data_IF_199623000476
#
_entry.id   IF_199623000476
#
_cell.length_a   1.000
_cell.length_b   1.000
_cell.length_c   1.000
_cell.angle_alpha   90.00
_cell.angle_beta   90.00
_cell.angle_gamma   90.00
#
_symmetry.space_group_name_H-M   'P 1'
#
loop_
_entity.id
_entity.type
_entity.pdbx_description
1 polymer ?
#
# COMPACT_ATOMS: atom_id res chain seq x y z
N UNK A 1 13.08 -0.66 -14.74
CA UNK A 1 12.67 -1.52 -15.93
C UNK A 1 12.39 -0.89 -17.36
N UNK A 2 11.52 0.36 -17.44
CA UNK A 2 11.16 1.46 -18.75
C UNK A 2 12.26 1.73 -19.28
N UNK A 3 13.27 1.92 -18.49
CA UNK A 3 14.58 2.73 -19.36
C UNK A 3 15.32 1.52 -19.89
N UNK A 4 15.04 0.28 -19.64
CA UNK A 4 15.90 -0.47 -20.17
C UNK A 4 15.58 -1.26 -20.75
N UNK A 5 14.01 -1.05 -21.60
CA UNK A 5 13.40 -1.76 -22.35
C UNK A 5 13.12 -0.63 -23.54
N UNK A 6 13.77 0.68 -23.21
CA UNK A 6 14.15 1.95 -24.19
C UNK A 6 15.41 1.22 -25.21
N UNK A 7 15.93 0.60 -24.50
CA UNK A 7 17.30 0.60 -25.50
C UNK A 7 17.47 -0.28 -26.30
N UNK A 8 16.75 -1.40 -26.74
CA UNK A 8 17.10 -2.50 -27.51
C UNK A 8 15.76 -3.39 -27.81
N UNK A 9 15.75 -3.93 -28.69
CA UNK A 9 14.46 -5.74 -28.41
C UNK A 9 14.72 -6.59 -27.67
N UNK A 10 15.91 -6.48 -27.10
CA UNK A 10 16.86 -7.70 -26.79
C UNK A 10 16.29 -7.23 -25.02
N UNK A 11 16.95 -6.09 -24.38
CA UNK A 11 16.60 -5.14 -23.26
C UNK A 11 15.39 -5.42 -22.88
N UNK A 12 14.63 -5.28 -24.01
CA UNK A 12 12.91 -5.27 -23.94
C UNK A 12 12.22 -6.66 -23.51
N UNK A 13 12.94 -7.23 -24.20
CA UNK A 13 12.42 -8.87 -23.72
C UNK A 13 12.96 -9.83 -22.40
N UNK A 14 14.07 -9.06 -21.88
CA UNK A 14 14.49 -9.51 -20.62
C UNK A 14 13.71 -8.92 -19.34
N UNK A 15 13.29 -7.33 -20.09
CA UNK A 15 12.57 -6.94 -18.72
C UNK A 15 11.20 -7.55 -18.71
N UNK A 16 10.74 -7.59 -19.91
CA UNK A 16 8.98 -8.28 -19.80
C UNK A 16 9.32 -9.59 -19.19
N UNK A 17 10.64 -10.40 -19.63
CA UNK A 17 10.40 -11.92 -18.75
C UNK A 17 10.68 -11.76 -17.44
N UNK A 18 11.25 -10.78 -16.74
CA UNK A 18 11.94 -10.38 -15.28
C UNK A 18 10.68 -10.22 -14.33
N UNK A 19 10.01 -10.68 -13.70
CA UNK A 19 9.10 -10.07 -12.48
C UNK A 19 9.55 -9.27 -11.72
N UNK A 20 10.97 -10.52 -11.33
CA UNK A 20 11.51 -9.36 -9.73
C UNK A 20 11.62 -8.01 -10.25
N UNK A 21 11.69 -7.38 -11.88
CA UNK A 21 11.92 -6.12 -11.90
C UNK A 21 10.74 -5.33 -11.71
N UNK A 22 9.81 -5.88 -11.51
CA UNK A 22 8.24 -5.01 -11.25
C UNK A 22 8.27 -5.13 -9.96
N UNK A 23 8.71 -5.11 -9.08
CA UNK A 23 8.30 -4.89 -7.82
C UNK A 23 8.50 -3.80 -6.86
N UNK A 24 8.80 -2.70 -7.07
CA UNK A 24 8.76 -1.76 -6.75
C UNK A 24 8.61 -0.32 -7.87
N UNK A 25 7.11 0.05 -7.22
CA UNK A 25 6.45 1.25 -8.07
C UNK A 25 5.71 2.57 -7.10
N UNK A 26 6.19 3.35 -7.62
CA UNK A 26 5.89 4.94 -6.93
C UNK A 26 5.12 5.89 -8.32
N UNK A 27 3.82 5.66 -7.64
CA UNK A 27 2.53 6.32 -8.12
C UNK A 27 2.30 7.59 -8.09
N UNK A 28 3.24 8.59 -8.66
CA UNK A 28 2.77 10.39 -8.32
C UNK A 28 1.40 10.55 -9.42
N UNK A 29 0.17 11.11 -8.23
CA UNK A 29 -1.06 11.64 -8.76
C UNK A 29 -0.64 12.90 -9.33
N UNK A 30 -0.31 13.29 -10.29
CA UNK A 30 -0.34 14.77 -10.36
C UNK A 30 -1.27 14.81 -11.90
N UNK A 31 -2.09 16.22 -11.50
CA UNK A 31 -3.46 16.24 -11.86
C UNK A 31 -3.61 16.57 -13.35
N UNK A 32 -2.85 16.23 -14.05
CA UNK A 32 -2.22 16.74 -15.58
C UNK A 32 -2.48 14.92 -16.37
N UNK A 33 -2.58 13.97 -16.23
CA UNK A 33 -2.47 12.75 -16.69
C UNK A 33 -4.11 11.82 -16.54
N UNK A 34 -4.72 11.58 -17.96
CA UNK A 34 -6.03 11.03 -17.68
C UNK A 34 -6.09 9.94 -16.33
N UNK A 35 -6.84 9.41 -15.34
CA UNK A 35 -7.21 8.31 -14.84
C UNK A 35 -6.92 7.12 -15.35
N UNK A 36 -7.87 7.19 -16.41
CA UNK A 36 -7.53 5.49 -17.16
C UNK A 36 -6.26 5.61 -17.63
N UNK A 37 -5.73 5.82 -18.07
CA UNK A 37 -4.20 5.51 -18.57
C UNK A 37 -3.37 5.74 -16.95
N UNK A 38 -3.56 5.98 -16.19
CA UNK A 38 -3.01 5.73 -14.93
C UNK A 38 -3.16 4.25 -14.23
N UNK A 39 -4.69 4.22 -14.34
CA UNK A 39 -5.20 2.89 -14.03
C UNK A 39 -4.90 1.28 -15.12
N UNK A 40 -5.19 1.30 -16.26
CA UNK A 40 -4.30 0.81 -16.79
C UNK A 40 -2.53 0.38 -17.12
N UNK A 41 -1.77 1.82 -16.58
CA UNK A 41 -0.19 1.70 -16.39
C UNK A 41 -0.34 1.01 -14.94
N UNK A 42 -0.93 1.15 -14.06
CA UNK A 42 -0.76 0.09 -12.46
C UNK A 42 -1.16 -1.01 -12.79
N UNK A 43 -2.44 -1.54 -13.42
CA UNK A 43 -2.97 -2.91 -13.88
C UNK A 43 -1.76 -3.79 -14.76
N UNK A 44 -0.75 -2.87 -15.73
CA UNK A 44 0.10 -3.69 -16.41
C UNK A 44 1.50 -3.69 -15.89
N UNK A 45 1.62 -2.88 -14.78
CA UNK A 45 2.87 -3.13 -13.93
C UNK A 45 2.84 -4.33 -12.80
N UNK A 46 1.46 -4.35 -12.07
CA UNK A 46 1.08 -5.04 -10.88
C UNK A 46 1.14 -6.58 -11.57
N UNK A 47 0.65 -6.68 -12.69
CA UNK A 47 0.70 -8.26 -13.54
C UNK A 47 1.45 -8.46 -13.96
N UNK A 48 2.54 -8.12 -14.55
CA UNK A 48 4.12 -7.99 -14.71
C UNK A 48 4.65 -8.47 -13.16
N UNK A 49 4.66 -7.76 -12.46
CA UNK A 49 4.80 -8.52 -11.27
C UNK A 49 4.53 -10.14 -11.07
N UNK A 50 3.88 -10.86 -11.30
CA UNK A 50 3.41 -12.05 -11.24
C UNK A 50 2.79 -12.19 -9.93
N UNK A 51 4.21 -13.07 -9.32
CA UNK A 51 3.53 -13.66 -7.71
C UNK A 51 4.63 -12.92 -7.22
N UNK A 52 5.60 -12.07 -7.30
CA UNK A 52 6.43 -11.77 -6.65
C UNK A 52 6.41 -10.81 -5.30
N UNK A 53 6.63 -10.14 -4.48
CA UNK A 53 6.09 -9.12 -3.41
C UNK A 53 6.44 -7.97 -4.29
N UNK A 54 5.22 -6.71 -3.53
CA UNK A 54 5.61 -5.77 -4.18
C UNK A 54 5.32 -4.21 -3.06
N UNK A 55 6.63 -3.76 -3.58
CA UNK A 55 6.30 -2.28 -2.80
C UNK A 55 6.11 -1.39 -3.68
N UNK A 56 4.73 -0.92 -3.01
CA UNK A 56 3.91 0.36 -3.93
C UNK A 56 3.49 1.44 -2.80
N UNK A 57 4.10 2.62 -3.72
CA UNK A 57 3.75 3.91 -2.59
C UNK A 57 3.28 4.63 -3.77
N UNK A 58 2.08 5.72 -3.55
CA UNK A 58 1.19 6.16 -3.70
C UNK A 58 0.88 7.46 -3.49
N UNK A 59 1.00 8.88 -3.79
CA UNK A 59 1.10 10.15 -3.30
C UNK A 59 0.16 10.75 -4.34
N UNK A 60 -0.75 11.43 -3.41
CA UNK A 60 -1.89 11.70 -3.98
C UNK A 60 -2.97 11.66 -3.15
N UNK A 61 -3.90 12.53 -3.32
CA UNK A 61 -5.73 12.42 -3.31
C UNK A 61 -6.20 11.29 -4.17
N UNK A 62 -6.31 9.97 -3.72
CA UNK A 62 -7.26 8.78 -4.17
C UNK A 62 -8.41 8.84 -4.25
N UNK A 63 -8.86 9.83 -3.14
CA UNK A 63 -10.20 9.85 -2.63
C UNK A 63 -11.80 10.05 -3.29
N UNK A 64 -11.27 10.06 -4.97
CA UNK A 64 -12.07 10.06 -5.73
C UNK A 64 -11.78 9.11 -6.99
N UNK A 65 -11.33 8.13 -6.83
CA UNK A 65 -10.57 6.85 -7.95
C UNK A 65 -10.78 5.80 -7.74
N UNK A 66 -11.94 5.13 -7.68
CA UNK A 66 -12.80 4.07 -7.16
C UNK A 66 -11.49 2.69 -7.67
N UNK A 67 -11.49 3.36 -9.20
CA UNK A 67 -10.64 2.24 -10.20
C UNK A 67 -9.26 1.63 -9.65
N UNK A 68 -8.47 2.87 -9.00
CA UNK A 68 -7.14 2.65 -8.64
C UNK A 68 -7.28 1.60 -7.60
N UNK A 69 -8.06 1.81 -6.53
CA UNK A 69 -8.60 1.30 -4.91
C UNK A 69 -9.01 -0.35 -5.23
N UNK A 70 -9.74 -0.28 -6.38
CA UNK A 70 -9.84 -1.47 -7.37
C UNK A 70 -8.67 -2.69 -7.31
N UNK A 71 -8.11 -2.09 -8.06
CA UNK A 71 -6.87 -2.38 -8.70
C UNK A 71 -5.87 -3.22 -7.84
N UNK A 72 -5.86 -2.05 -6.89
CA UNK A 72 -4.92 -2.71 -5.49
C UNK A 72 -5.78 -3.71 -4.71
N UNK A 73 -7.14 -3.71 -4.43
CA UNK A 73 -8.17 -5.26 -3.96
C UNK A 73 -7.77 -6.45 -5.05
N UNK A 74 -7.33 -5.63 -5.98
CA UNK A 74 -7.33 -7.40 -6.99
C UNK A 74 -5.66 -8.21 -6.97
N UNK A 75 -4.94 -7.15 -6.48
CA UNK A 75 -3.48 -7.74 -6.30
C UNK A 75 -2.71 -7.39 -4.45
N UNK A 76 -3.89 -7.59 -3.75
CA UNK A 76 -3.67 -7.22 -2.30
C UNK A 76 -2.66 -8.61 -2.09
N UNK A 77 -3.00 -9.66 -2.65
CA UNK A 77 -1.89 -10.65 -1.91
C UNK A 77 -0.46 -10.41 -2.13
N UNK A 78 -0.19 -10.11 -3.42
CA UNK A 78 1.15 -9.58 -3.54
C UNK A 78 1.69 -8.13 -2.90
N UNK A 79 1.08 -7.60 -2.26
CA UNK A 79 1.47 -6.35 -1.65
C UNK A 79 2.81 -6.63 -0.08
N UNK A 80 3.73 -6.60 -0.61
CA UNK A 80 4.61 -6.30 0.60
C UNK A 80 4.88 -5.22 1.42
N UNK A 81 4.98 -3.73 1.09
CA UNK A 81 4.83 -2.52 1.33
C UNK A 81 3.98 -1.84 0.62
N UNK A 82 3.36 -0.96 1.05
CA UNK A 82 2.24 -0.36 0.68
C UNK A 82 1.92 1.32 1.74
N UNK A 83 2.41 1.96 1.00
CA UNK A 83 2.35 3.31 1.47
C UNK A 83 1.20 4.33 0.56
N UNK A 84 0.08 4.60 1.16
CA UNK A 84 -0.82 5.45 0.80
C UNK A 84 -1.51 6.60 1.46
N UNK A 85 -1.47 7.73 1.03
CA UNK A 85 -2.08 8.80 1.49
C UNK A 85 -3.82 9.26 1.73
N UNK A 86 -4.17 7.84 1.57
CA UNK A 86 -5.83 7.82 1.64
C UNK A 86 -6.40 7.08 2.44
N UNK A 87 -7.76 6.61 2.32
CA UNK A 87 -8.07 5.92 3.49
C UNK A 87 -7.97 4.46 2.28
N UNK A 88 -7.96 2.90 3.06
CA UNK A 88 -7.67 1.75 2.73
C UNK A 88 -9.65 1.44 1.40
N UNK A 89 -9.59 0.78 1.16
CA UNK A 89 -10.52 0.15 0.09
C UNK A 89 -11.06 -0.92 1.14
N UNK A 90 -12.10 -1.24 1.14
CA UNK A 90 -13.29 -2.24 2.06
C UNK A 90 -12.73 -3.50 0.82
N UNK A 91 -12.12 -3.30 -0.29
CA UNK A 91 -11.72 -4.83 -1.16
C UNK A 91 -10.46 -5.14 -1.21
N UNK A 92 -9.42 -3.81 -0.34
CA UNK A 92 -8.52 -4.45 0.23
C UNK A 92 -8.28 -4.92 1.48
N UNK A 93 -9.26 -4.27 2.81
CA UNK A 93 -9.77 -5.45 3.36
C UNK A 93 -10.54 -6.43 3.45
N UNK A 94 -11.32 -6.61 2.67
CA UNK A 94 -11.54 -8.36 2.39
C UNK A 94 -10.77 -8.90 1.78
N UNK A 95 -9.58 -7.80 0.83
CA UNK A 95 -8.40 -8.87 0.23
C UNK A 95 -7.85 -8.90 1.16
N UNK A 96 -7.14 -10.64 0.93
CA UNK A 96 -6.58 -11.01 2.72
C UNK A 96 -4.93 -10.36 1.71
N UNK A 97 -4.41 -10.03 3.36
CA UNK A 97 -3.19 -9.65 2.17
C UNK A 97 -1.74 -9.94 3.37
N UNK A 98 -1.49 -11.55 3.19
CA UNK A 98 -0.23 -12.23 3.83
C UNK A 98 1.13 -11.78 3.56
N UNK A 99 1.36 -11.36 2.65
CA UNK A 99 2.95 -10.52 2.35
C UNK A 99 3.12 -9.36 2.90
N UNK A 100 1.68 -8.31 3.42
CA UNK A 100 2.44 -7.29 3.74
C UNK A 100 3.41 -7.67 5.16
N UNK A 101 4.28 -6.91 5.00
CA UNK A 101 5.60 -6.53 6.22
C UNK A 101 5.23 -4.93 6.53
N UNK A 102 5.16 -3.98 5.59
CA UNK A 102 5.12 -2.83 5.57
C UNK A 102 4.00 -1.61 5.32
N UNK A 103 3.15 -1.11 6.23
CA UNK A 103 2.21 -0.25 5.95
C UNK A 103 2.43 1.46 6.31
N UNK A 104 2.35 2.16 5.60
CA UNK A 104 2.32 3.63 5.66
C UNK A 104 0.81 4.39 5.43
N UNK A 105 0.11 4.97 6.23
CA UNK A 105 -1.13 5.99 6.11
C UNK A 105 -0.76 6.50 6.32
N UNK A 106 -0.89 7.75 5.60
CA UNK A 106 -0.53 9.36 5.74
C UNK A 106 -2.23 10.22 5.43
N UNK A 107 -3.04 9.64 6.20
CA UNK A 107 -4.37 10.24 5.78
C UNK A 107 -4.80 11.74 6.30
N UNK A 108 -4.94 12.48 5.02
CA UNK A 108 -5.20 13.98 5.47
C UNK A 108 -5.77 14.43 6.05
N UNK A 109 -6.08 15.58 7.38
CA UNK A 109 -6.57 15.62 8.32
C UNK A 109 -8.27 15.97 7.73
N UNK A 110 -8.31 16.05 6.41
CA UNK A 110 -10.05 16.29 6.14
C UNK A 110 -10.34 15.00 5.61
N UNK A 111 -10.28 14.21 5.51
CA UNK A 111 -10.88 12.46 5.22
C UNK A 111 -11.02 11.88 6.44
N UNK A 112 -12.43 12.11 7.48
CA UNK A 112 -12.75 11.74 8.68
C UNK A 112 -13.07 10.16 9.02
N UNK A 113 -12.64 9.55 7.89
CA UNK A 113 -13.36 7.45 8.18
C UNK A 113 -11.86 6.65 8.13
N UNK A 114 -11.49 7.06 9.48
CA UNK A 114 -10.26 6.08 9.93
C UNK A 114 -10.77 4.80 10.40
N UNK A 115 -12.21 4.32 10.34
CA UNK A 115 -12.36 3.09 10.88
C UNK A 115 -12.39 2.14 9.92
N UNK A 116 -12.16 2.21 8.60
CA UNK A 116 -11.84 0.78 7.47
C UNK A 116 -10.76 0.81 7.61
N UNK A 117 -9.81 1.19 8.12
CA UNK A 117 -8.24 0.55 7.88
C UNK A 117 -8.18 -0.56 8.85
N UNK A 118 -8.96 -0.40 9.89
CA UNK A 118 -8.63 -1.63 11.06
C UNK A 118 -8.87 -2.44 10.62
N UNK A 119 -10.21 -3.06 10.04
CA UNK A 119 -10.40 -4.61 9.40
C UNK A 119 -9.51 -4.90 8.38
N UNK A 120 -8.99 -4.14 7.42
CA UNK A 120 -7.60 -5.19 6.28
C UNK A 120 -6.36 -5.88 7.07
N UNK A 121 -6.35 -5.48 8.58
CA UNK A 121 -4.73 -5.79 8.88
C UNK A 121 -5.18 -6.56 10.10
N UNK A 122 -6.09 -7.01 10.23
CA UNK A 122 -6.71 -8.47 10.93
C UNK A 122 -5.81 -9.92 10.34
N UNK A 123 -6.13 -9.57 8.96
CA UNK A 123 -5.13 -11.16 8.49
C UNK A 123 -4.03 -10.50 7.19
N UNK A 124 -3.13 -9.50 8.17
CA UNK A 124 -1.61 -9.36 7.86
C UNK A 124 -0.80 -9.89 8.68
N UNK A 125 -0.75 -11.08 8.48
CA UNK A 125 0.25 -11.89 10.29
C UNK A 125 1.58 -11.52 9.94
N UNK A 126 2.04 -11.11 8.73
CA UNK A 126 3.32 -10.88 8.65
C UNK A 126 4.07 -9.00 9.15
N UNK A 127 2.58 -8.49 8.91
CA UNK A 127 2.76 -7.00 9.00
C UNK A 127 3.98 -6.69 10.10
N UNK A 128 5.03 -5.80 9.89
CA UNK A 128 6.13 -5.59 10.71
C UNK A 128 6.33 -4.07 11.20
N UNK A 129 6.44 -3.30 10.31
CA UNK A 129 6.46 -2.42 10.31
C UNK A 129 4.90 -1.40 9.48
N UNK A 130 4.48 -0.60 10.74
CA UNK A 130 3.62 0.31 10.61
C UNK A 130 3.89 2.27 10.80
N UNK A 131 3.60 2.63 9.46
CA UNK A 131 3.70 4.44 9.88
C UNK A 131 2.27 5.11 9.79
N UNK A 132 1.46 5.63 10.76
CA UNK A 132 -0.19 5.88 10.72
C UNK A 132 0.15 7.54 11.21
N UNK A 133 -0.97 8.15 11.16
CA UNK A 133 -1.46 9.81 11.12
C UNK A 133 -2.74 9.61 11.42
N UNK A 134 -3.24 8.52 11.85
CA UNK A 134 -4.54 8.11 12.14
C UNK A 134 -4.83 8.22 13.68
N UNK A 135 -5.98 8.29 14.39
CA UNK A 135 -5.87 8.42 15.43
C UNK A 135 -7.17 7.22 16.32
N UNK A 136 -7.91 6.52 15.30
CA UNK A 136 -8.96 5.81 15.43
C UNK A 136 -8.76 4.17 14.93
N UNK A 137 -7.55 3.44 15.17
CA UNK A 137 -7.27 2.12 14.84
C UNK A 137 -7.20 1.05 15.94
N UNK A 138 -7.59 -0.16 15.96
CA UNK A 138 -7.70 -1.52 16.59
C UNK A 138 -7.19 -2.42 15.76
N UNK A 139 -5.80 -2.57 16.04
CA UNK A 139 -5.02 -3.50 15.35
C UNK A 139 -4.71 -5.00 16.40
N UNK A 140 -4.55 -6.20 15.80
CA UNK A 140 -3.77 -7.15 16.95
C UNK A 140 -2.09 -6.49 16.25
N UNK A 141 -1.56 -5.62 17.24
CA UNK A 141 -0.58 -5.07 17.51
C UNK A 141 0.44 -5.93 17.82
N UNK A 142 0.32 -7.29 18.05
CA UNK A 142 1.44 -8.35 18.87
C UNK A 142 2.60 -8.74 18.47
N UNK A 143 2.93 -8.49 16.92
CA UNK A 143 3.86 -9.04 15.91
C UNK A 143 4.48 -7.74 15.17
N UNK A 144 4.28 -6.67 15.42
CA UNK A 144 5.07 -5.64 15.39
C UNK A 144 6.28 -5.38 15.80
N UNK A 145 6.74 -4.42 14.76
CA UNK A 145 8.33 -4.19 15.79
C UNK A 145 8.98 -2.70 15.10
N UNK A 146 8.27 -2.44 14.62
CA UNK A 146 8.50 -0.57 14.36
C UNK A 146 7.39 0.09 13.93
N UNK A 147 6.86 1.00 14.91
CA UNK A 147 5.50 1.84 14.95
C UNK A 147 5.97 3.48 14.88
N UNK A 148 5.54 3.73 13.74
CA UNK A 148 5.73 5.12 13.88
C UNK A 148 3.92 6.15 13.93
N UNK A 149 3.73 6.86 14.94
CA UNK A 149 2.72 7.74 14.92
C UNK A 149 2.97 9.01 14.34
N UNK A 150 2.13 9.81 13.56
CA UNK A 150 2.74 10.47 13.23
C UNK A 150 2.02 11.95 13.89
N UNK A 151 0.38 11.39 14.10
CA UNK A 151 -0.58 12.71 14.41
C UNK A 151 -1.86 12.12 15.43
N UNK A 152 -1.63 11.51 16.94
CA UNK A 152 -2.01 10.93 17.96
C UNK A 152 -2.41 11.67 18.93
N UNK A 153 -3.12 11.56 19.69
CA UNK A 153 -3.37 12.27 21.23
C UNK A 153 -2.42 10.99 21.88
N UNK A 154 -1.79 11.66 23.13
CA UNK A 154 -0.68 11.10 23.66
C UNK A 154 -1.01 9.39 24.47
N UNK A 155 -2.27 9.96 25.33
CA UNK A 155 -3.12 8.80 25.86
C UNK A 155 -3.47 7.55 24.68
N UNK A 156 -3.46 7.88 23.74
CA UNK A 156 -3.39 6.82 22.42
C UNK A 156 -2.82 5.80 22.11
N UNK A 157 -1.51 6.84 22.14
CA UNK A 157 0.25 6.00 21.78
C UNK A 157 0.15 5.33 22.96
N UNK A 158 -0.39 5.60 24.38
CA UNK A 158 0.04 4.54 25.25
C UNK A 158 -0.63 3.94 24.84
N UNK A 159 -2.09 3.96 24.67
CA UNK A 159 -2.76 2.26 24.46
C UNK A 159 -2.20 1.53 23.64
N UNK A 160 -1.70 2.11 22.54
CA UNK A 160 -1.33 0.92 21.27
C UNK A 160 0.12 0.81 21.43
N UNK A 161 0.94 1.63 22.61
CA UNK A 161 2.12 0.87 22.90
C UNK A 161 1.84 -0.43 24.33
N UNK A 162 0.98 -0.18 24.97
CA UNK A 162 0.70 -1.49 25.60
C UNK A 162 0.37 -2.57 24.80
N UNK A 163 -0.54 -2.53 23.69
CA UNK A 163 -0.93 -3.63 22.64
C UNK A 163 0.50 -3.82 22.10
N UNK A 164 1.61 -3.49 22.09
CA UNK A 164 2.88 -3.73 21.05
C UNK A 164 3.75 -4.30 21.74
N UNK A 165 3.88 -5.60 22.36
CA UNK A 165 5.08 -5.95 23.51
C UNK A 165 6.30 -6.54 22.48
N UNK A 166 6.31 -6.10 21.28
CA UNK A 166 7.57 -6.42 20.43
C UNK A 166 7.98 -5.07 19.97
N UNK A 167 7.50 -4.30 20.57
CA UNK A 167 8.09 -2.48 19.73
C UNK A 167 9.20 -2.31 20.81
#
# INVERSE_FOLDING_TARGET
>A
PQLLGGVCKQWREICLSMSSLWTSLRVYNRMDRGIDSLVDALRCWLSRAGNCPIDLEIDGALTAQCDILDVLGQFAFQLRSLDVSTPLPETLIQGHIPHLQRLVLDILPRHKNAETASAALHDAPRLREVDLSIQNVSFPWTQLTHLALRLGSLPRCLEILQCTPRL
#
